data_IF_958731415758
#
_entry.id   IF_958731415758
#
_cell.length_a   1.000
_cell.length_b   1.000
_cell.length_c   1.000
_cell.angle_alpha   90.00
_cell.angle_beta   90.00
_cell.angle_gamma   90.00
#
_symmetry.space_group_name_H-M   'P 1'
#
loop_
_entity.id
_entity.type
_entity.pdbx_description
1 polymer ?
#
# COMPACT_ATOMS: atom_id res chain seq x y z
N UNK A 1 9.38 -5.38 3.78
CA UNK A 1 8.15 -6.25 3.60
C UNK A 1 7.81 -6.06 2.71
N UNK A 2 6.81 -5.15 3.12
CA UNK A 2 5.43 -4.68 2.26
C UNK A 2 5.68 -4.24 0.88
N UNK A 3 7.07 -3.70 1.12
CA UNK A 3 7.60 -3.53 -0.51
C UNK A 3 7.80 -4.12 -1.08
N UNK A 4 8.52 -5.28 -0.96
CA UNK A 4 8.72 -6.59 -1.29
C UNK A 4 7.55 -7.26 -2.58
N UNK A 5 6.07 -7.22 -1.54
CA UNK A 5 5.52 -7.57 -2.73
C UNK A 5 5.68 -7.19 -4.31
N UNK A 6 5.21 -8.46 -4.88
CA UNK A 6 5.27 -8.75 -6.39
C UNK A 6 4.18 -9.76 -6.83
N UNK A 7 3.69 -9.44 -7.85
CA UNK A 7 2.81 -10.10 -8.79
C UNK A 7 3.72 -11.06 -9.78
N UNK A 8 3.03 -12.43 -9.27
CA UNK A 8 4.24 -13.53 -10.14
C UNK A 8 2.88 -14.18 -10.83
N UNK A 9 3.29 -14.71 -12.33
CA UNK A 9 2.01 -15.42 -12.58
C UNK A 9 2.88 -16.59 -12.57
N UNK A 10 1.55 -17.93 -12.06
CA UNK A 10 1.70 -19.14 -11.75
C UNK A 10 1.35 -19.73 -13.51
N UNK A 11 2.05 -20.66 -13.62
CA UNK A 11 1.95 -21.96 -14.65
C UNK A 11 0.59 -22.14 -15.38
N UNK A 12 -0.83 -22.10 -14.47
CA UNK A 12 -2.31 -21.96 -15.04
C UNK A 12 -2.21 -20.76 -15.47
N UNK A 13 -1.55 -19.42 -16.00
CA UNK A 13 -2.06 -17.92 -15.62
C UNK A 13 -2.42 -17.10 -14.85
N UNK A 14 -2.76 -17.98 -13.73
CA UNK A 14 -3.14 -16.83 -12.30
C UNK A 14 -1.94 -15.86 -12.12
N UNK A 15 -2.67 -14.99 -11.73
CA UNK A 15 -1.63 -13.76 -10.94
C UNK A 15 -1.79 -13.49 -8.90
N UNK A 16 -0.55 -13.95 -8.72
CA UNK A 16 -0.85 -14.29 -7.27
C UNK A 16 0.63 -13.08 -6.61
N UNK A 17 0.46 -12.81 -5.42
CA UNK A 17 1.02 -11.44 -4.89
C UNK A 17 1.73 -12.30 -4.37
N UNK A 18 3.06 -12.27 -4.08
CA UNK A 18 3.96 -12.91 -3.56
C UNK A 18 4.86 -11.74 -2.54
N UNK A 19 4.71 -12.02 -1.57
CA UNK A 19 5.78 -10.90 -0.58
C UNK A 19 7.30 -11.58 -0.48
N UNK A 20 8.05 -10.72 -0.08
CA UNK A 20 9.61 -11.32 0.90
C UNK A 20 9.40 -11.73 2.06
N UNK A 21 10.22 -12.60 1.84
CA UNK A 21 10.15 -13.46 3.49
C UNK A 21 10.75 -12.85 4.38
N UNK A 22 9.49 -12.53 5.56
CA UNK A 22 9.94 -12.52 6.88
C UNK A 22 10.93 -13.31 7.32
N UNK A 23 10.55 -14.44 7.88
CA UNK A 23 11.71 -15.54 8.38
C UNK A 23 12.04 -16.46 7.44
N UNK A 24 12.86 -17.11 6.79
CA UNK A 24 13.70 -18.21 6.05
C UNK A 24 13.29 -19.17 6.45
N UNK A 25 13.25 -20.39 5.64
CA UNK A 25 12.77 -21.71 5.86
C UNK A 25 13.60 -22.42 6.83
N UNK A 26 14.74 -22.13 6.50
CA UNK A 26 16.05 -22.88 7.55
C UNK A 26 16.14 -22.57 8.81
N UNK A 27 15.83 -20.74 8.89
CA UNK A 27 15.40 -20.02 10.42
C UNK A 27 14.41 -20.61 10.65
N UNK A 28 13.06 -20.49 10.02
CA UNK A 28 11.62 -20.83 10.56
C UNK A 28 11.73 -22.35 11.14
N UNK A 29 12.51 -23.79 9.88
CA UNK A 29 12.64 -24.92 10.81
C UNK A 29 13.57 -25.11 11.49
N UNK A 30 14.02 -23.68 12.55
CA UNK A 30 14.61 -23.92 13.55
C UNK A 30 14.24 -23.32 14.87
N UNK A 31 13.43 -22.20 14.55
CA UNK A 31 12.21 -22.20 15.39
C UNK A 31 11.61 -22.81 16.01
N UNK A 32 11.65 -23.26 17.21
CA UNK A 32 10.07 -24.17 18.06
C UNK A 32 11.23 -25.10 18.75
N UNK A 33 12.14 -24.96 18.43
CA UNK A 33 13.48 -26.22 19.55
C UNK A 33 12.90 -25.93 21.05
N UNK A 34 11.93 -26.12 21.27
CA UNK A 34 11.62 -26.10 22.98
C UNK A 34 11.75 -27.33 23.71
N UNK A 35 12.91 -27.40 24.30
CA UNK A 35 13.24 -28.67 25.73
C UNK A 35 14.57 -28.22 25.61
N UNK A 36 14.74 -28.39 27.19
CA UNK A 36 15.97 -28.88 27.73
C UNK A 36 16.35 -30.43 27.79
N UNK A 37 17.06 -30.70 26.67
CA UNK A 37 17.80 -31.86 26.85
C UNK A 37 17.37 -32.54 25.51
N UNK A 38 17.23 -33.98 25.14
CA UNK A 38 17.23 -35.17 24.05
C UNK A 38 16.07 -34.81 23.07
N UNK A 39 15.13 -34.28 23.14
CA UNK A 39 14.06 -33.83 23.23
C UNK A 39 13.44 -32.36 22.08
N UNK A 40 14.78 -32.15 21.33
CA UNK A 40 14.62 -30.91 20.39
C UNK A 40 13.29 -31.22 19.69
N UNK A 41 12.36 -30.63 19.84
CA UNK A 41 10.83 -31.14 19.07
C UNK A 41 10.85 -29.64 18.36
N UNK A 42 11.64 -29.06 17.29
CA UNK A 42 11.14 -28.12 16.20
C UNK A 42 10.21 -28.04 15.60
N UNK A 43 9.59 -27.16 14.81
CA UNK A 43 8.82 -27.20 13.55
C UNK A 43 9.26 -28.01 12.39
N UNK A 44 10.39 -28.71 12.08
CA UNK A 44 10.63 -29.73 11.58
C UNK A 44 10.60 -30.85 11.65
N UNK A 45 9.89 -30.89 12.76
CA UNK A 45 9.32 -32.15 12.89
C UNK A 45 7.55 -32.05 12.63
N UNK A 46 6.96 -31.15 12.31
CA UNK A 46 5.68 -31.05 11.76
C UNK A 46 5.51 -31.46 10.30
N UNK A 47 4.11 -31.93 10.11
CA UNK A 47 4.19 -32.56 8.69
C UNK A 47 3.47 -31.64 7.83
N UNK A 48 2.83 -30.75 8.24
CA UNK A 48 1.82 -29.81 7.57
C UNK A 48 1.99 -28.81 8.14
N UNK A 49 1.30 -27.60 7.89
CA UNK A 49 1.12 -26.34 8.22
C UNK A 49 0.57 -26.20 9.72
N UNK A 50 -0.46 -27.03 9.95
CA UNK A 50 -2.08 -27.31 10.91
C UNK A 50 -1.12 -27.81 12.10
N UNK A 51 -0.18 -28.72 12.10
CA UNK A 51 1.13 -29.15 12.88
C UNK A 51 2.06 -27.72 13.36
N UNK A 52 2.39 -26.95 12.80
CA UNK A 52 3.11 -25.94 13.06
C UNK A 52 2.20 -25.20 13.52
N UNK A 53 1.02 -24.40 13.16
CA UNK A 53 0.11 -23.55 14.03
C UNK A 53 -0.42 -24.65 15.85
N UNK A 54 -0.93 -25.35 15.72
CA UNK A 54 -0.90 -26.09 16.95
C UNK A 54 -0.16 -25.96 17.70
N UNK A 55 1.48 -25.94 17.40
CA UNK A 55 2.79 -26.15 18.33
C UNK A 55 3.01 -24.77 18.89
N UNK A 56 2.82 -23.84 17.73
CA UNK A 56 2.87 -22.32 17.20
C UNK A 56 2.53 -21.71 18.64
N UNK A 57 0.72 -21.97 18.91
CA UNK A 57 0.14 -21.02 19.65
C UNK A 57 -0.82 -22.03 20.65
N UNK A 58 0.59 -23.44 20.93
CA UNK A 58 0.17 -24.35 21.89
C UNK A 58 -1.39 -24.51 22.38
N UNK A 59 -1.83 -24.85 21.00
CA UNK A 59 -3.16 -25.27 20.99
C UNK A 59 -3.70 -26.86 20.90
N UNK A 60 -4.11 -27.11 22.33
CA UNK A 60 -4.23 -28.70 22.59
C UNK A 60 -6.41 -29.03 22.92
N UNK A 61 -6.93 -27.56 22.78
CA UNK A 61 -8.58 -27.93 22.88
C UNK A 61 -8.73 -28.17 21.35
N UNK A 62 -9.57 -29.25 21.63
CA UNK A 62 -10.72 -29.70 20.18
C UNK A 62 -11.41 -28.45 19.77
N UNK A 63 -11.90 -27.44 20.58
CA UNK A 63 -12.21 -26.20 19.54
C UNK A 63 -11.75 -25.55 19.41
N UNK A 64 -10.70 -24.98 19.75
CA UNK A 64 -9.75 -24.04 19.25
C UNK A 64 -8.89 -25.29 18.54
N UNK A 65 -9.01 -26.31 18.12
CA UNK A 65 -8.46 -26.69 16.88
C UNK A 65 -8.96 -26.22 15.36
N UNK A 66 -10.57 -26.52 16.17
CA UNK A 66 -11.13 -26.03 14.71
C UNK A 66 -10.99 -24.41 14.05
N UNK A 67 -10.29 -23.95 14.54
CA UNK A 67 -10.01 -23.03 14.41
C UNK A 67 -8.54 -22.90 13.42
N UNK A 68 -7.90 -23.86 13.48
CA UNK A 68 -6.50 -23.83 12.75
C UNK A 68 -6.56 -24.61 11.04
N UNK A 69 -6.50 -23.64 10.26
CA UNK A 69 -6.70 -24.18 9.11
C UNK A 69 -6.32 -25.36 8.74
N UNK A 70 -6.92 -25.91 7.87
CA UNK A 70 -7.14 -27.50 7.22
C UNK A 70 -5.78 -27.38 6.09
N UNK A 71 -4.93 -27.04 6.00
CA UNK A 71 -4.02 -26.93 5.16
C UNK A 71 -2.97 -27.97 5.13
N UNK A 72 -3.19 -29.11 4.69
CA UNK A 72 -2.62 -30.19 4.35
C UNK A 72 -0.93 -30.09 4.02
N UNK A 73 -0.69 -29.20 3.22
CA UNK A 73 0.33 -28.74 2.47
C UNK A 73 1.33 -27.56 3.48
N UNK A 74 2.65 -28.36 3.38
CA UNK A 74 4.09 -28.11 4.11
C UNK A 74 4.62 -26.71 3.76
N UNK A 75 3.74 -25.38 3.43
CA UNK A 75 4.33 -24.35 2.90
C UNK A 75 5.13 -23.74 3.40
N UNK A 76 4.80 -23.24 4.88
CA UNK A 76 6.02 -22.77 6.10
C UNK A 76 7.13 -22.94 5.85
N UNK A 77 7.11 -24.51 6.28
CA UNK A 77 8.59 -25.18 5.96
C UNK A 77 9.35 -25.11 4.42
N UNK A 78 8.85 -25.05 3.69
CA UNK A 78 9.58 -25.10 1.75
C UNK A 78 9.46 -23.08 1.66
N UNK A 79 8.75 -22.82 2.18
CA UNK A 79 8.92 -21.11 1.44
C UNK A 79 9.26 -20.49 2.61
N UNK A 80 9.37 -20.64 4.05
CA UNK A 80 9.79 -19.78 4.99
C UNK A 80 7.58 -18.93 5.39
N UNK A 81 8.16 -18.18 6.38
CA UNK A 81 6.91 -17.06 6.73
C UNK A 81 7.09 -15.90 5.85
N UNK A 82 5.96 -15.32 5.09
CA UNK A 82 5.91 -14.45 4.54
C UNK A 82 4.89 -13.76 4.97
N UNK A 83 4.72 -12.12 4.30
CA UNK A 83 3.92 -11.60 5.00
C UNK A 83 2.30 -12.19 4.04
N UNK A 84 1.59 -12.44 4.53
CA UNK A 84 -0.53 -12.08 3.56
C UNK A 84 -0.76 -11.24 2.82
N UNK A 85 -1.31 -11.49 1.71
CA UNK A 85 -1.46 -10.42 1.35
C UNK A 85 -2.70 -9.95 1.87
N UNK A 86 -3.19 -10.32 2.42
CA UNK A 86 -4.64 -10.09 2.98
C UNK A 86 -4.19 -9.27 4.62
N UNK A 87 -2.86 -9.05 4.59
CA UNK A 87 -2.25 -8.03 5.93
C UNK A 87 -2.14 -6.54 5.48
N UNK A 88 -3.44 -5.90 6.31
CA UNK A 88 -3.13 -4.58 6.16
C UNK A 88 -3.01 -3.96 7.34
N UNK A 89 -1.47 -2.71 7.26
CA UNK A 89 -1.28 -2.13 8.46
C UNK A 89 -1.42 -1.13 8.88
N UNK A 90 -2.47 -0.29 9.74
CA UNK A 90 -2.80 0.66 9.75
C UNK A 90 -2.51 1.10 11.39
N UNK A 91 -2.20 2.03 11.58
CA UNK A 91 -1.17 2.96 12.41
C UNK A 91 -2.03 4.16 12.62
N UNK A 92 -2.40 4.94 13.81
CA UNK A 92 -3.10 5.91 13.93
C UNK A 92 -1.72 6.48 14.87
N UNK A 93 -1.18 8.36 14.71
CA UNK A 93 -0.51 9.14 15.71
C UNK A 93 -1.43 10.15 15.60
N UNK A 94 -1.06 10.63 17.25
CA UNK A 94 -1.39 12.06 17.15
C UNK A 94 -0.12 13.22 16.86
N UNK A 95 -0.36 14.11 16.00
CA UNK A 95 0.35 15.15 15.53
C UNK A 95 0.34 16.10 15.95
N UNK A 96 1.11 16.12 17.53
CA UNK A 96 0.99 17.27 18.59
C UNK A 96 2.67 17.79 18.41
N UNK A 97 2.72 18.91 19.34
CA UNK A 97 4.24 19.45 19.39
C UNK A 97 5.03 18.23 20.32
N UNK A 98 4.43 17.19 20.80
CA UNK A 98 5.05 16.56 22.14
C UNK A 98 5.41 15.36 21.45
N UNK A 99 4.94 14.99 20.65
CA UNK A 99 4.65 13.47 19.60
C UNK A 99 6.26 13.46 18.60
N UNK A 100 6.99 12.27 19.05
CA UNK A 100 8.23 12.32 18.09
C UNK A 100 7.66 12.01 16.34
N UNK A 101 8.34 13.21 15.35
CA UNK A 101 7.79 12.80 14.21
C UNK A 101 8.13 11.44 13.76
N UNK A 102 7.25 11.11 12.86
CA UNK A 102 7.81 9.95 12.16
C UNK A 102 8.94 10.32 11.20
N UNK A 103 9.77 9.37 11.41
CA UNK A 103 10.70 9.34 10.58
C UNK A 103 10.44 9.30 8.68
N UNK A 104 11.26 10.40 7.93
CA UNK A 104 10.88 10.17 6.41
C UNK A 104 10.62 9.08 5.83
N UNK A 105 11.42 7.87 5.84
CA UNK A 105 11.31 7.01 5.37
C UNK A 105 10.35 5.90 5.39
N UNK A 106 9.21 6.58 6.89
CA UNK A 106 8.27 5.43 6.93
C UNK A 106 7.03 6.54 6.34
N UNK A 107 6.80 7.74 6.17
CA UNK A 107 6.21 8.55 5.67
C UNK A 107 5.81 8.65 4.23
N UNK A 108 7.30 8.29 4.14
CA UNK A 108 7.87 8.32 2.01
C UNK A 108 6.71 6.46 1.92
N UNK A 109 6.80 5.41 2.71
CA UNK A 109 5.53 4.11 2.73
C UNK A 109 4.34 4.17 2.80
N UNK A 110 4.25 4.88 3.72
CA UNK A 110 2.46 4.95 4.18
C UNK A 110 2.26 6.20 3.44
N UNK A 111 0.48 6.13 3.11
CA UNK A 111 -0.89 6.82 2.98
C UNK A 111 -1.07 7.47 4.26
N UNK A 112 -0.77 8.87 4.14
CA UNK A 112 -1.29 9.22 5.54
C UNK A 112 -2.84 10.16 5.29
N UNK A 113 -3.61 9.52 5.68
CA UNK A 113 -4.74 10.67 6.01
C UNK A 113 -5.10 10.94 7.30
N UNK A 114 -5.18 12.24 7.06
CA UNK A 114 -5.23 13.58 8.08
C UNK A 114 -6.79 13.17 8.57
N UNK A 115 -7.16 13.04 9.54
CA UNK A 115 -8.35 13.76 10.39
C UNK A 115 -8.99 14.74 10.74
N UNK A 116 -9.31 15.46 10.34
CA UNK A 116 -9.83 16.80 10.55
C UNK A 116 -10.92 16.93 11.27
N UNK A 117 -10.45 17.28 12.47
CA UNK A 117 -12.50 18.04 12.76
C UNK A 117 -13.66 18.47 12.45
N UNK A 118 -14.13 18.48 12.50
CA UNK A 118 -15.85 18.06 11.65
C UNK A 118 -15.84 19.92 11.80
N UNK A 119 -16.77 20.64 10.96
CA UNK A 119 -17.02 22.34 11.22
C UNK A 119 -17.73 22.58 13.04
N UNK A 120 -17.26 23.73 13.64
CA UNK A 120 -16.95 24.13 14.83
C UNK A 120 -18.77 24.29 15.21
N UNK A 121 -19.62 24.36 13.80
CA UNK A 121 -21.14 24.28 14.07
C UNK A 121 -21.71 22.74 14.38
N UNK A 122 -21.08 21.89 14.35
CA UNK A 122 -21.16 20.44 14.32
C UNK A 122 -21.31 20.08 16.00
N UNK A 123 -21.31 21.02 16.96
CA UNK A 123 -20.71 21.00 18.40
C UNK A 123 -22.85 21.19 18.33
N UNK A 124 -23.47 22.30 17.61
CA UNK A 124 -24.55 22.39 18.02
C UNK A 124 -25.62 21.52 17.33
N UNK A 125 -25.19 20.69 16.42
CA UNK A 125 -25.92 20.00 15.30
C UNK A 125 -26.03 18.39 16.29
N UNK A 126 -27.81 17.87 16.47
CA UNK A 126 -28.32 16.58 17.14
C UNK A 126 -27.79 15.65 16.29
N UNK A 127 -26.61 15.76 15.54
CA UNK A 127 -26.46 14.58 14.75
C UNK A 127 -24.90 13.98 15.54
N UNK A 128 -25.82 13.56 16.75
CA UNK A 128 -24.90 12.31 17.67
C UNK A 128 -24.76 10.80 16.65
N UNK A 129 -25.47 10.68 15.62
CA UNK A 129 -25.44 9.67 14.97
C UNK A 129 -24.06 9.50 14.44
N UNK A 130 -23.15 8.99 15.49
CA UNK A 130 -21.84 7.92 14.47
C UNK A 130 -22.71 7.23 13.18
N UNK A 131 -23.19 7.14 12.05
CA UNK A 131 -23.66 6.78 10.95
C UNK A 131 -22.37 5.34 10.50
N UNK A 132 -22.32 4.18 11.84
CA UNK A 132 -21.52 3.19 11.24
C UNK A 132 -21.95 2.73 9.60
N UNK A 133 -20.92 2.12 9.42
CA UNK A 133 -21.13 1.89 7.94
C UNK A 133 -21.91 0.37 8.00
N UNK A 134 -23.01 0.21 7.60
CA UNK A 134 -23.98 -0.70 7.56
C UNK A 134 -23.83 -1.69 7.17
N UNK A 135 -22.79 -1.87 6.27
CA UNK A 135 -22.67 -2.96 6.02
C UNK A 135 -21.09 -3.10 5.92
N UNK A 136 -20.31 -4.07 6.53
CA UNK A 136 -18.75 -4.84 6.91
C UNK A 136 -17.77 -4.89 5.62
N UNK A 137 -16.74 -4.14 5.17
CA UNK A 137 -15.64 -4.13 4.74
C UNK A 137 -15.60 -5.43 4.14
N UNK A 138 -15.59 -6.30 2.98
CA UNK A 138 -15.43 -7.55 2.51
C UNK A 138 -13.68 -7.44 2.44
N UNK A 139 -13.48 -8.87 2.06
CA UNK A 139 -11.61 -8.21 1.53
C UNK A 139 -11.69 -8.69 0.47
N UNK A 140 -12.55 -8.50 -0.55
CA UNK A 140 -12.70 -8.00 -1.80
C UNK A 140 -13.01 -6.40 -2.04
N UNK A 141 -13.51 -5.78 -1.05
CA UNK A 141 -13.60 -4.31 -1.04
C UNK A 141 -11.84 -3.46 -0.20
N UNK A 142 -11.34 -4.70 0.15
CA UNK A 142 -9.80 -4.27 0.75
C UNK A 142 -8.75 -4.93 -0.24
N UNK A 143 -9.44 -5.34 -1.56
CA UNK A 143 -7.83 -5.94 -2.46
C UNK A 143 -7.55 -5.40 -3.51
N UNK A 144 -6.46 -5.51 -3.44
CA UNK A 144 -5.33 -4.68 -3.95
C UNK A 144 -5.45 -5.24 -6.13
N UNK A 145 -5.90 -4.09 -6.83
CA UNK A 145 -6.02 -5.08 -8.11
C UNK A 145 -4.69 -4.93 -8.70
N UNK A 146 -4.33 -3.74 -8.45
CA UNK A 146 -2.84 -3.43 -9.00
C UNK A 146 -1.64 -3.26 -7.39
N UNK A 147 -0.61 -3.53 -8.07
CA UNK A 147 0.71 -3.57 -6.97
C UNK A 147 1.44 -2.38 -7.79
N UNK A 148 1.37 -2.19 -9.05
CA UNK A 148 2.46 -1.22 -10.21
C UNK A 148 2.07 -0.81 -11.18
N UNK A 149 2.58 0.55 -11.56
CA UNK A 149 2.10 1.27 -13.16
C UNK A 149 2.09 0.07 -13.93
N UNK A 150 2.99 -0.78 -14.12
CA UNK A 150 3.34 -1.37 -15.00
C UNK A 150 2.26 -2.55 -15.12
N UNK A 151 1.16 -2.72 -14.30
CA UNK A 151 0.25 -3.89 -14.40
C UNK A 151 -0.99 -3.09 -15.01
N UNK A 152 -1.30 -1.63 -13.95
CA UNK A 152 -2.19 -0.89 -15.22
C UNK A 152 -1.94 -0.62 -16.11
N UNK A 153 -0.97 -0.27 -16.86
CA UNK A 153 -0.95 -0.44 -18.02
C UNK A 153 -0.91 -1.71 -18.97
N UNK A 154 -1.08 -2.69 -18.40
CA UNK A 154 -1.47 -4.26 -18.76
C UNK A 154 -2.50 -4.13 -18.66
N UNK A 155 -2.95 -4.35 -17.47
CA UNK A 155 -4.17 -4.78 -16.92
C UNK A 155 -5.61 -4.27 -16.52
N UNK A 156 -5.49 -3.07 -16.71
CA UNK A 156 -6.73 -1.89 -16.40
C UNK A 156 -7.67 -1.53 -17.54
N UNK A 157 -8.86 -2.35 -17.88
CA UNK A 157 -9.49 -2.21 -18.92
C UNK A 157 -10.19 -0.80 -19.38
N UNK A 158 -9.57 0.12 -18.36
CA UNK A 158 -9.90 1.62 -18.42
C UNK A 158 -8.83 2.49 -19.48
N UNK A 159 -7.82 2.02 -19.05
CA UNK A 159 -6.62 2.24 -19.62
C UNK A 159 -5.73 1.91 -20.99
N UNK A 160 -5.92 0.41 -21.18
CA UNK A 160 -5.59 -0.46 -21.98
C UNK A 160 -6.40 -0.66 -23.27
N UNK A 161 -8.32 -0.10 -23.02
CA UNK A 161 -8.79 -0.14 -24.13
C UNK A 161 -8.60 0.71 -25.01
N UNK A 162 -7.56 2.12 -24.34
CA UNK A 162 -7.85 3.55 -25.08
C UNK A 162 -6.16 4.22 -25.04
N UNK A 163 -5.89 4.21 -26.18
CA UNK A 163 -4.59 4.57 -27.05
C UNK A 163 -4.47 5.70 -26.21
N UNK A 164 -5.22 6.71 -26.38
CA UNK A 164 -4.87 8.12 -25.74
C UNK A 164 -4.35 8.49 -24.06
N UNK A 165 -5.60 7.75 -23.25
CA UNK A 165 -5.24 7.52 -22.06
C UNK A 165 -4.45 6.42 -22.00
N UNK A 166 -3.66 6.02 -22.60
CA UNK A 166 -2.49 4.98 -21.98
C UNK A 166 -0.84 6.08 -22.19
N UNK A 167 -1.21 7.01 -23.77
CA UNK A 167 -0.05 7.97 -24.03
C UNK A 167 0.12 8.52 -22.73
N UNK A 168 -1.04 8.88 -22.44
CA UNK A 168 -1.54 10.46 -21.23
C UNK A 168 -0.85 9.98 -19.93
N UNK A 169 -1.42 8.94 -19.78
CA UNK A 169 -0.70 7.75 -18.59
C UNK A 169 1.22 7.82 -18.09
N UNK A 170 1.59 7.10 -19.52
CA UNK A 170 3.13 6.99 -20.06
C UNK A 170 4.23 7.98 -20.29
N UNK A 171 3.09 9.58 -20.32
CA UNK A 171 4.19 10.56 -20.54
C UNK A 171 4.04 10.85 -21.77
N UNK A 172 3.71 10.54 -22.89
CA UNK A 172 4.14 10.34 -24.14
C UNK A 172 3.02 11.83 -25.02
N UNK A 173 2.84 12.10 -23.97
CA UNK A 173 1.22 13.74 -24.26
C UNK A 173 2.40 15.18 -23.28
N UNK A 174 2.55 15.61 -23.89
CA UNK A 174 3.13 17.16 -23.52
C UNK A 174 2.53 16.95 -21.85
N UNK A 175 1.46 17.19 -21.83
CA UNK A 175 0.39 17.45 -20.66
C UNK A 175 0.34 15.98 -19.90
N UNK A 176 1.24 15.20 -19.91
CA UNK A 176 1.21 13.55 -19.59
C UNK A 176 1.33 13.78 -18.04
N UNK A 177 0.87 12.18 -17.05
CA UNK A 177 0.82 12.04 -15.97
C UNK A 177 2.49 12.51 -15.20
N UNK A 178 3.17 11.91 -15.93
CA UNK A 178 4.27 12.34 -15.24
C UNK A 178 4.88 13.91 -15.45
N UNK A 179 4.61 14.40 -16.48
CA UNK A 179 5.15 15.79 -16.47
C UNK A 179 4.30 16.73 -15.47
N UNK A 180 2.83 16.45 -15.48
CA UNK A 180 2.32 17.04 -14.04
C UNK A 180 3.16 16.62 -12.70
N UNK A 181 3.29 15.46 -12.32
CA UNK A 181 4.09 15.20 -10.93
C UNK A 181 5.75 15.65 -11.21
N UNK A 182 6.23 16.18 -12.15
CA UNK A 182 7.40 16.71 -12.63
C UNK A 182 7.51 18.28 -12.45
N UNK A 183 6.37 18.80 -12.71
CA UNK A 183 5.64 20.25 -12.42
C UNK A 183 6.07 20.72 -10.64
N UNK A 184 5.16 19.64 -9.74
CA UNK A 184 5.15 20.02 -8.68
C UNK A 184 6.91 19.59 -8.15
N UNK A 185 7.63 18.95 -8.48
CA UNK A 185 8.90 18.19 -8.01
C UNK A 185 10.09 19.82 -8.56
N UNK A 186 8.81 20.69 -9.69
CA UNK A 186 10.08 22.19 -9.61
C UNK A 186 10.16 22.80 -8.78
N UNK A 187 9.09 23.00 -8.36
CA UNK A 187 8.42 23.58 -6.97
C UNK A 187 9.03 23.41 -5.73
N UNK A 188 9.36 21.72 -5.60
CA UNK A 188 10.22 21.22 -4.72
C UNK A 188 11.52 21.29 -5.03
N UNK A 189 11.94 21.49 -5.76
CA UNK A 189 13.60 21.72 -6.66
C UNK A 189 14.69 21.69 -5.47
N UNK A 190 15.76 21.78 -4.72
CA UNK A 190 16.74 21.97 -3.86
C UNK A 190 16.40 21.52 -2.42
N UNK A 191 15.22 20.75 -2.06
CA UNK A 191 14.44 20.73 -1.03
C UNK A 191 14.37 19.43 -0.87
N UNK A 192 14.85 18.57 0.20
CA UNK A 192 15.13 17.21 0.66
C UNK A 192 13.77 16.43 0.85
N UNK A 193 12.47 17.15 -0.13
CA UNK A 193 10.88 17.07 -0.13
C UNK A 193 10.71 16.33 -1.57
N UNK A 194 11.32 16.66 -2.56
CA UNK A 194 11.36 16.22 -3.78
C UNK A 194 10.67 14.75 -3.74
N UNK A 195 9.90 14.40 -4.86
CA UNK A 195 9.10 12.75 -4.80
C UNK A 195 10.06 12.06 -6.19
N UNK A 196 9.88 10.92 -5.59
CA UNK A 196 10.90 9.96 -6.14
C UNK A 196 9.57 9.13 -7.38
N UNK A 197 10.11 8.13 -8.37
CA UNK A 197 9.61 7.29 -8.98
C UNK A 197 8.10 6.39 -8.30
N UNK A 198 8.79 6.25 -6.62
CA UNK A 198 7.25 5.64 -6.05
C UNK A 198 6.31 6.03 -5.70
N UNK A 199 6.02 7.69 -5.89
CA UNK A 199 4.10 8.43 -6.06
C UNK A 199 4.08 8.67 -6.93
N UNK A 200 4.99 8.34 -8.44
CA UNK A 200 4.10 8.37 -9.72
C UNK A 200 3.45 6.85 -9.36
N UNK A 201 4.30 5.94 -9.29
CA UNK A 201 3.95 4.41 -8.72
C UNK A 201 2.42 4.16 -8.49
N UNK A 202 2.28 5.38 -7.16
CA UNK A 202 1.00 5.33 -6.18
C UNK A 202 -0.33 6.70 -7.10
N UNK A 203 0.41 6.93 -7.54
CA UNK A 203 -0.45 7.83 -8.97
C UNK A 203 -1.20 7.50 -9.84
N UNK A 204 -0.45 6.55 -9.75
CA UNK A 204 -0.94 5.71 -11.46
C UNK A 204 -1.64 4.61 -10.62
N UNK A 205 -1.88 3.72 -9.79
CA UNK A 205 -2.43 2.78 -9.34
C UNK A 205 -3.77 3.47 -8.79
N UNK A 206 -3.65 4.68 -8.14
CA UNK A 206 -4.73 5.25 -7.02
C UNK A 206 -5.47 5.90 -8.28
N UNK A 207 -5.13 6.42 -9.78
CA UNK A 207 -5.94 6.83 -10.84
C UNK A 207 -6.72 5.48 -11.46
N UNK A 208 -5.98 5.02 -11.88
CA UNK A 208 -6.32 3.26 -12.14
C UNK A 208 -7.86 2.96 -11.59
N UNK A 209 -7.41 3.13 -9.85
CA UNK A 209 -8.85 2.62 -9.29
C UNK A 209 -10.33 3.47 -9.48
N UNK A 210 -9.69 4.51 -9.17
CA UNK A 210 -10.83 5.62 -9.80
C UNK A 210 -11.78 5.82 -11.44
N UNK A 211 -10.56 5.15 -12.71
CA UNK A 211 -11.02 4.94 -13.55
C UNK A 211 -12.09 3.69 -13.98
N UNK A 212 -11.49 2.40 -13.36
CA UNK A 212 -12.39 1.28 -13.06
C UNK A 212 -13.60 1.20 -12.18
N UNK A 213 -13.40 1.99 -11.00
CA UNK A 213 -14.79 2.43 -10.04
C UNK A 213 -15.91 3.26 -11.10
N UNK A 214 -15.44 4.09 -11.82
CA UNK A 214 -16.08 5.06 -12.51
C UNK A 214 -16.91 4.33 -14.00
N UNK A 215 -15.72 3.30 -14.16
CA UNK A 215 -16.66 2.35 -15.71
C UNK A 215 -17.37 1.21 -15.32
N UNK A 216 -17.41 1.02 -14.22
CA UNK A 216 -18.29 -0.47 -13.09
C UNK A 216 -19.55 0.37 -12.53
N UNK A 217 -19.48 1.82 -12.82
CA UNK A 217 -20.49 2.76 -12.27
C UNK A 217 -21.41 3.32 -13.94
N UNK A 218 -20.77 2.76 -14.42
CA UNK A 218 -21.49 2.57 -16.05
C UNK A 218 -20.84 4.12 -16.58
N UNK A 219 -20.03 4.56 -16.26
CA UNK A 219 -19.48 5.98 -17.16
C UNK A 219 -18.44 5.49 -18.03
N UNK A 220 -18.43 6.02 -19.02
CA UNK A 220 -17.40 6.06 -20.49
C UNK A 220 -16.64 6.66 -20.16
N UNK A 221 -15.39 5.87 -20.16
CA UNK A 221 -14.02 6.40 -19.68
C UNK A 221 -13.51 7.62 -21.18
N UNK A 222 -13.43 8.60 -21.30
CA UNK A 222 -12.60 9.69 -22.22
C UNK A 222 -11.43 9.97 -21.61
N UNK A 223 -10.48 10.38 -22.39
CA UNK A 223 -9.27 11.41 -22.54
C UNK A 223 -9.56 12.34 -21.06
N UNK A 224 -10.70 13.07 -21.99
CA UNK A 224 -11.22 14.30 -20.68
C UNK A 224 -11.86 14.04 -19.35
N UNK A 225 -12.35 12.96 -19.24
CA UNK A 225 -12.57 11.88 -18.14
C UNK A 225 -11.68 11.44 -17.58
N UNK A 226 -10.22 10.83 -17.72
CA UNK A 226 -9.43 10.43 -17.30
C UNK A 226 -8.40 11.69 -16.76
N UNK A 227 -8.41 12.88 -17.23
CA UNK A 227 -7.72 14.02 -17.06
C UNK A 227 -8.54 14.70 -15.61
N UNK A 228 -9.92 14.42 -15.88
CA UNK A 228 -10.35 14.97 -14.34
C UNK A 228 -9.96 14.08 -13.40
N UNK A 229 -10.37 12.97 -13.36
CA UNK A 229 -9.62 11.84 -12.67
C UNK A 229 -8.27 11.97 -12.05
N UNK A 230 -7.48 12.26 -12.78
CA UNK A 230 -6.36 12.79 -12.18
C UNK A 230 -6.12 13.75 -11.94
N UNK A 231 -6.58 15.32 -12.07
CA UNK A 231 -6.58 15.92 -10.89
C UNK A 231 -7.07 15.59 -9.17
N UNK A 232 -8.56 14.66 -9.66
CA UNK A 232 -8.62 14.26 -8.29
C UNK A 232 -7.31 13.68 -7.23
N UNK A 233 -6.92 12.79 -8.66
CA UNK A 233 -5.71 11.41 -7.88
C UNK A 233 -4.12 12.15 -7.37
N UNK A 234 -4.13 13.49 -8.35
CA UNK A 234 -3.23 13.83 -7.89
C UNK A 234 -3.05 15.19 -6.81
N UNK A 235 -4.37 15.52 -6.58
CA UNK A 235 -4.91 16.74 -5.06
C UNK A 235 -4.90 15.42 -4.00
N UNK A 236 -4.91 14.53 -4.08
CA UNK A 236 -5.22 13.58 -2.92
C UNK A 236 -3.96 12.95 -2.74
N UNK A 237 -3.12 13.00 -3.56
CA UNK A 237 -1.76 12.40 -3.45
C UNK A 237 -0.94 13.21 -2.89
N UNK A 238 -1.16 14.77 -3.48
CA UNK A 238 -0.56 16.06 -2.72
C UNK A 238 -0.97 15.91 -0.92
N UNK A 239 -1.97 15.82 -0.87
CA UNK A 239 -2.50 15.53 0.84
C UNK A 239 -1.80 14.40 1.69
N UNK A 240 -1.86 13.12 0.69
CA UNK A 240 -1.40 11.68 1.62
C UNK A 240 0.11 11.59 1.39
N UNK A 241 0.96 11.99 0.75
CA UNK A 241 2.24 11.84 0.53
C UNK A 241 3.54 13.03 0.19
N UNK A 242 2.78 14.28 -0.17
CA UNK A 242 3.55 15.52 -0.53
C UNK A 242 3.45 16.04 0.91
N UNK A 243 2.39 16.42 1.22
CA UNK A 243 2.18 17.75 2.01
C UNK A 243 2.91 17.32 3.96
N UNK A 244 2.64 15.73 4.15
CA UNK A 244 2.86 15.22 5.20
C UNK A 244 4.09 15.48 5.65
N UNK A 245 5.11 15.50 4.29
CA UNK A 245 6.86 15.62 3.98
C UNK A 245 7.38 16.37 4.07
N UNK A 246 6.51 17.75 3.98
CA UNK A 246 6.95 19.35 3.80
C UNK A 246 7.00 19.88 5.35
N UNK A 247 8.19 19.80 5.91
CA UNK A 247 7.97 20.60 7.36
C UNK A 247 9.20 21.07 7.51
N UNK A 248 9.55 21.83 8.64
CA UNK A 248 10.82 22.68 8.38
C UNK A 248 10.93 24.22 8.52
N UNK A 249 12.09 24.91 8.52
CA UNK A 249 12.17 26.18 8.99
C UNK A 249 12.54 26.48 7.39
N UNK A 250 12.79 28.22 7.64
CA UNK A 250 13.12 28.80 6.64
C UNK A 250 14.34 28.55 5.78
N UNK A 251 15.26 28.03 6.93
CA UNK A 251 16.48 27.60 6.19
C UNK A 251 16.95 26.21 5.23
N UNK A 252 15.54 25.17 5.28
CA UNK A 252 15.51 24.08 4.54
C UNK A 252 14.85 24.59 3.10
N UNK A 253 14.09 25.87 3.48
CA UNK A 253 13.65 26.18 1.95
C UNK A 253 14.31 27.20 0.98
N UNK A 254 15.29 27.61 1.76
CA UNK A 254 16.55 28.57 0.72
C UNK A 254 17.08 27.48 0.18
N UNK A 255 17.44 27.82 -1.19
CA UNK A 255 17.73 27.41 -2.41
C UNK A 255 18.94 28.16 -2.55
N UNK A 256 20.45 28.00 -2.45
CA UNK A 256 21.63 28.66 -2.79
C UNK A 256 21.03 29.15 -3.99
N UNK A 257 21.68 30.55 -4.21
CA UNK A 257 21.61 31.02 -5.30
C UNK A 257 22.95 30.77 -6.25
N UNK A 258 23.18 29.93 -6.05
CA UNK A 258 24.24 29.25 -6.90
C UNK A 258 23.93 27.86 -7.53
N UNK A 259 22.84 27.34 -7.15
CA UNK A 259 21.95 26.12 -7.33
C UNK A 259 20.53 27.06 -8.35
N UNK A 260 20.36 27.90 -8.36
CA UNK A 260 19.30 28.73 -8.86
C UNK A 260 20.15 29.30 -10.33
N UNK A 261 21.16 29.62 -10.21
CA UNK A 261 21.44 29.95 -12.10
C UNK A 261 22.43 28.64 -12.48
N UNK A 262 22.41 27.62 -11.89
CA UNK A 262 22.88 26.07 -12.59
C UNK A 262 21.77 25.54 -13.44
N UNK A 263 20.31 26.06 -13.35
CA UNK A 263 19.11 25.47 -14.25
C UNK A 263 19.02 27.00 -15.39
#
# INVERSE_FOLDING_TARGET
VLETRKSVEEEDGSIVIKSGVLIDKEYFRSIGKVGKGDKEQGFATCKNDRDIYMKLFDIVDEEEMKTVPQNEETSLLDTGLTLPENVLVIGTVNMDDTTHQFSRKVIDRAMTIEMNGGALTDIFSDKDDLTYIEKPLTMDDLHAEYISAKEVIKNCSAVTGNEDILKYIKGETEDGLPQRLEEINKALYGTPFMVSYRVMNELTIYLAVLLDKAKEDGQEISLDVCKQFANTAIDKILLMKILPRVEGDDEMFRISEKERTAN
#
